data_IF_574832486569
#
_entry.id   IF_574832486569
#
_cell.length_a   1.000
_cell.length_b   1.000
_cell.length_c   1.000
_cell.angle_alpha   90.00
_cell.angle_beta   90.00
_cell.angle_gamma   90.00
#
_symmetry.space_group_name_H-M   'P 1'
#
loop_
_entity.id
_entity.type
_entity.pdbx_description
1 polymer ?
#
# COMPACT_ATOMS: atom_id res chain seq x y z
N UNK A 1 -26.06 -8.89 -7.30
CA UNK A 1 -24.81 -7.93 -7.30
C UNK A 1 -23.63 -8.66 -7.87
N UNK A 2 -23.01 -8.09 -8.79
CA UNK A 2 -21.18 -9.03 -9.41
C UNK A 2 -20.60 -8.14 -7.95
N UNK A 3 -19.81 -9.04 -7.69
CA UNK A 3 -18.62 -9.33 -6.30
C UNK A 3 -17.69 -7.96 -7.10
N UNK A 4 -17.21 -6.98 -5.96
CA UNK A 4 -16.81 -6.09 -6.49
C UNK A 4 -14.86 -6.17 -6.83
N UNK A 5 -14.98 -7.41 -6.32
CA UNK A 5 -13.33 -7.92 -6.11
C UNK A 5 -13.30 -8.37 -7.54
N UNK A 6 -14.39 -9.31 -7.92
CA UNK A 6 -14.22 -9.67 -9.68
C UNK A 6 -14.39 -8.71 -10.43
N UNK A 7 -14.98 -7.53 -10.37
CA UNK A 7 -15.17 -6.52 -11.14
C UNK A 7 -13.79 -5.97 -11.49
N UNK A 8 -13.17 -5.16 -10.33
CA UNK A 8 -11.69 -4.85 -10.31
C UNK A 8 -10.86 -5.92 -11.47
N UNK A 9 -11.16 -7.71 -10.91
CA UNK A 9 -9.69 -8.22 -11.50
C UNK A 9 -10.35 -8.38 -12.89
N UNK A 10 -11.84 -8.41 -13.55
CA UNK A 10 -11.88 -8.29 -14.59
C UNK A 10 -11.84 -6.64 -15.61
N UNK A 11 -11.97 -5.55 -14.60
CA UNK A 11 -11.43 -4.70 -15.18
C UNK A 11 -9.76 -4.55 -15.62
N UNK A 12 -9.30 -5.12 -14.56
CA UNK A 12 -7.75 -5.24 -14.71
C UNK A 12 -7.11 -6.24 -15.59
N UNK A 13 -7.41 -7.10 -15.44
CA UNK A 13 -7.74 -8.17 -16.76
C UNK A 13 -7.22 -7.50 -18.53
N UNK A 14 -8.33 -6.86 -18.77
CA UNK A 14 -8.44 -6.07 -20.43
C UNK A 14 -7.72 -4.42 -20.41
N UNK A 15 -7.49 -4.29 -18.89
CA UNK A 15 -6.69 -3.28 -18.80
C UNK A 15 -4.89 -3.59 -19.45
N UNK A 16 -4.44 -4.73 -18.65
CA UNK A 16 -3.26 -5.30 -18.73
C UNK A 16 -3.45 -5.81 -20.49
N UNK A 17 -4.24 -6.63 -20.95
CA UNK A 17 -4.26 -6.94 -22.04
C UNK A 17 -4.27 -5.67 -23.17
N UNK A 18 -5.25 -4.83 -22.97
CA UNK A 18 -4.86 -3.75 -23.80
C UNK A 18 -3.58 -2.76 -23.83
N UNK A 19 -2.94 -2.85 -22.87
CA UNK A 19 -1.92 -2.04 -22.67
C UNK A 19 -0.71 -2.81 -23.17
N UNK A 20 -0.85 -3.85 -23.33
CA UNK A 20 0.30 -5.24 -23.30
C UNK A 20 0.43 -4.83 -25.44
N UNK A 21 -0.98 -4.56 -26.05
CA UNK A 21 -0.95 -4.20 -27.22
C UNK A 21 -0.55 -2.97 -27.72
N UNK A 22 -1.09 -2.39 -26.89
CA UNK A 22 -0.63 -0.74 -27.15
C UNK A 22 1.07 -0.08 -27.31
N UNK A 23 1.25 -0.76 -26.02
CA UNK A 23 3.23 -0.51 -25.25
C UNK A 23 3.81 -1.49 -24.61
N UNK A 24 4.12 -2.55 -26.18
CA UNK A 24 5.23 -3.67 -25.95
C UNK A 24 6.16 -3.11 -24.83
N UNK A 25 6.20 -3.81 -23.98
CA UNK A 25 7.55 -3.32 -23.04
C UNK A 25 8.76 -4.23 -22.93
N UNK A 26 9.68 -4.47 -22.72
CA UNK A 26 10.43 -5.15 -22.54
C UNK A 26 11.01 -5.86 -21.00
N UNK A 27 10.37 -7.44 -20.46
CA UNK A 27 10.66 -7.40 -18.98
C UNK A 27 11.98 -6.74 -18.43
N UNK A 28 11.53 -5.42 -17.18
CA UNK A 28 12.51 -5.39 -16.86
C UNK A 28 13.68 -6.22 -16.11
N UNK A 29 14.78 -6.33 -15.89
CA UNK A 29 15.64 -6.80 -15.06
C UNK A 29 17.13 -6.36 -13.98
N UNK A 30 16.43 -5.73 -12.75
CA UNK A 30 16.87 -5.26 -11.90
C UNK A 30 17.29 -6.21 -10.85
N UNK A 31 17.52 -7.62 -10.52
CA UNK A 31 17.64 -8.20 -9.48
C UNK A 31 18.59 -8.12 -8.78
N UNK A 32 18.11 -8.17 -7.32
CA UNK A 32 18.76 -7.31 -5.74
C UNK A 32 18.14 -5.72 -5.91
N UNK A 33 17.87 -5.08 -6.77
CA UNK A 33 17.54 -3.84 -6.28
C UNK A 33 16.40 -3.66 -5.44
N UNK A 34 15.25 -4.82 -5.26
CA UNK A 34 13.84 -4.73 -4.81
C UNK A 34 14.36 -4.22 -2.36
N UNK A 35 13.99 -4.29 -2.38
CA UNK A 35 14.58 -3.89 -0.37
C UNK A 35 13.88 -2.60 -0.25
N UNK A 36 13.69 -1.29 -1.04
CA UNK A 36 13.86 -0.04 -0.95
C UNK A 36 12.50 0.21 0.33
N UNK A 37 11.65 -0.14 -0.14
CA UNK A 37 10.37 0.03 0.16
C UNK A 37 9.93 -0.36 1.67
N UNK A 38 10.51 -1.83 1.84
CA UNK A 38 10.64 -2.31 3.11
C UNK A 38 11.55 -2.10 4.59
N UNK A 39 12.74 -1.38 3.48
CA UNK A 39 14.00 -1.06 4.00
C UNK A 39 13.39 0.41 5.06
N UNK A 40 12.54 1.13 4.22
CA UNK A 40 12.44 2.17 4.24
C UNK A 40 11.47 2.30 5.73
N UNK A 41 10.72 1.48 5.48
CA UNK A 41 9.13 1.47 6.84
C UNK A 41 9.74 0.56 7.80
N UNK A 42 10.55 -0.38 8.09
CA UNK A 42 11.50 -1.37 8.62
C UNK A 42 12.09 0.12 9.40
N UNK A 43 13.10 1.13 8.95
CA UNK A 43 13.79 1.52 9.33
C UNK A 43 13.14 3.13 10.48
N UNK A 44 12.28 2.96 9.76
CA UNK A 44 11.15 4.24 10.78
C UNK A 44 10.64 3.48 11.77
N UNK A 45 10.32 2.11 11.90
CA UNK A 45 9.52 1.19 12.99
C UNK A 45 10.65 1.01 13.98
N UNK A 46 12.33 0.57 13.57
CA UNK A 46 13.27 0.69 14.44
C UNK A 46 13.78 1.98 15.00
N UNK A 47 13.54 3.36 14.54
CA UNK A 47 13.79 4.34 15.05
C UNK A 47 14.06 4.43 16.54
N UNK A 48 15.20 4.88 16.96
CA UNK A 48 15.46 5.01 18.24
C UNK A 48 14.90 6.21 19.33
N UNK A 49 14.35 5.27 20.75
CA UNK A 49 13.48 6.08 21.29
C UNK A 49 14.07 6.08 22.83
N UNK A 50 13.87 6.96 23.38
CA UNK A 50 13.93 6.98 25.27
C UNK A 50 13.11 5.10 25.51
N UNK A 51 14.34 4.95 26.50
CA UNK A 51 13.87 3.78 26.88
C UNK A 51 12.27 3.36 27.50
N UNK A 52 11.56 2.61 27.03
CA UNK A 52 10.23 2.37 27.52
C UNK A 52 9.10 3.19 26.47
N UNK A 53 9.35 3.64 25.68
CA UNK A 53 8.62 4.69 24.35
C UNK A 53 8.24 3.44 23.53
N UNK A 54 6.68 3.38 23.37
CA UNK A 54 6.31 2.40 22.25
C UNK A 54 7.53 2.79 20.67
N UNK A 55 7.66 1.91 19.77
CA UNK A 55 8.56 2.48 18.52
C UNK A 55 7.15 2.97 17.31
N UNK A 56 7.66 3.96 16.76
CA UNK A 56 6.99 4.54 15.89
C UNK A 56 6.03 3.81 14.91
N UNK A 57 4.89 3.77 14.23
CA UNK A 57 4.50 3.42 13.11
C UNK A 57 5.08 4.05 11.82
N UNK A 58 5.68 3.13 10.64
CA UNK A 58 5.77 3.87 9.63
C UNK A 58 4.71 4.48 9.25
N UNK A 59 4.77 5.57 8.50
CA UNK A 59 3.32 5.63 7.30
C UNK A 59 3.54 5.54 6.28
N UNK A 60 2.71 4.99 5.34
CA UNK A 60 2.31 4.88 3.95
C UNK A 60 1.77 6.00 3.47
N UNK A 61 1.54 7.39 2.88
CA UNK A 61 0.82 8.32 2.80
C UNK A 61 -0.27 7.93 1.29
N UNK A 62 -1.69 7.73 1.46
CA UNK A 62 -2.27 7.50 -0.12
C UNK A 62 -2.58 8.42 -0.81
N UNK A 63 -2.08 8.45 -1.70
CA UNK A 63 -3.05 9.60 -2.82
C UNK A 63 -4.02 8.50 -3.89
N UNK A 64 -5.31 9.16 -3.55
CA UNK A 64 -6.20 9.11 -4.01
C UNK A 64 -7.50 10.04 -4.68
N UNK A 65 -8.09 10.00 -5.59
CA UNK A 65 -9.29 10.99 -5.92
C UNK A 65 -10.42 10.33 -5.80
N UNK A 66 -10.74 9.27 -5.58
CA UNK A 66 -11.95 8.54 -5.32
C UNK A 66 -12.08 7.48 -4.57
N UNK A 67 -12.80 6.61 -3.98
CA UNK A 67 -12.92 5.52 -3.42
C UNK A 67 -14.74 4.74 -3.76
N UNK A 68 -14.46 3.25 -3.80
CA UNK A 68 -16.05 2.67 -3.74
C UNK A 68 -16.63 3.14 -2.62
N UNK A 69 -16.63 3.34 -1.37
CA UNK A 69 -17.28 3.67 -0.08
C UNK A 69 -17.81 4.68 0.02
N UNK A 70 -17.25 5.84 -0.72
CA UNK A 70 -17.48 7.50 -0.74
C UNK A 70 -17.66 8.60 -2.06
N UNK A 71 -17.01 7.94 -3.14
CA UNK A 71 -17.38 8.13 -4.56
C UNK A 71 -16.03 9.12 -4.38
N UNK A 72 -16.08 10.52 -4.94
CA UNK A 72 -15.13 11.36 -4.94
C UNK A 72 -15.11 12.11 -3.66
N UNK A 73 -13.77 11.90 -3.48
CA UNK A 73 -13.06 12.36 -2.16
C UNK A 73 -12.20 13.78 -2.64
N UNK A 74 -11.58 13.62 -3.65
CA UNK A 74 -10.71 14.98 -3.91
C UNK A 74 -9.79 14.92 -5.71
N UNK A 75 -11.47 15.15 -6.71
CA UNK A 75 -11.47 14.63 -8.18
C UNK A 75 -10.08 15.73 -8.78
N UNK A 76 -10.46 17.14 -8.64
CA UNK A 76 -9.15 17.66 -8.86
C UNK A 76 -7.91 17.77 -8.20
N UNK A 77 -7.44 17.04 -7.34
CA UNK A 77 -6.38 16.61 -6.92
C UNK A 77 -4.70 16.79 -7.38
N UNK A 78 -4.33 17.21 -7.44
CA UNK A 78 -2.45 17.02 -8.05
C UNK A 78 -1.83 16.27 -7.63
N UNK A 79 -1.29 15.09 -8.30
CA UNK A 79 -0.46 14.01 -7.24
C UNK A 79 0.78 14.18 -6.50
N UNK A 80 1.65 15.08 -7.67
CA UNK A 80 2.75 15.52 -7.49
C UNK A 80 2.61 16.41 -5.96
N UNK A 81 1.71 17.50 -6.36
CA UNK A 81 2.02 18.55 -5.36
C UNK A 81 2.08 17.67 -3.60
N UNK A 82 0.53 16.78 -3.69
CA UNK A 82 0.17 15.97 -2.63
C UNK A 82 1.37 15.21 -1.83
N UNK A 83 1.94 14.77 -3.03
CA UNK A 83 3.35 13.59 -2.84
C UNK A 83 4.25 14.46 -2.29
N UNK A 84 5.19 15.63 -2.53
CA UNK A 84 5.79 16.49 -2.35
C UNK A 84 5.40 17.05 -0.78
N UNK A 85 3.75 17.22 -0.70
CA UNK A 85 3.62 17.45 0.89
C UNK A 85 3.66 16.59 1.70
N UNK A 86 3.01 15.20 1.54
CA UNK A 86 3.71 14.38 2.21
C UNK A 86 5.05 14.14 2.63
N UNK A 87 5.84 13.92 1.97
CA UNK A 87 6.66 13.47 1.67
C UNK A 87 7.89 14.41 2.75
N UNK A 88 7.62 15.99 2.79
CA UNK A 88 7.84 17.25 3.76
C UNK A 88 7.22 17.25 5.30
N UNK A 89 6.29 16.21 4.92
CA UNK A 89 5.61 16.12 6.21
C UNK A 89 6.37 14.81 6.81
N UNK A 90 6.76 13.87 6.66
CA UNK A 90 7.59 13.04 7.02
C UNK A 90 6.98 11.76 6.64
N UNK A 91 6.17 11.45 5.65
CA UNK A 91 5.78 9.98 5.14
C UNK A 91 6.96 8.87 4.94
N UNK A 92 7.43 7.61 5.52
CA UNK A 92 7.73 7.49 4.76
C UNK A 92 8.20 6.53 3.46
N UNK A 93 6.96 6.51 3.19
CA UNK A 93 6.28 6.24 1.73
C UNK A 93 4.85 6.72 1.16
N UNK A 94 5.00 6.41 -0.16
CA UNK A 94 3.80 6.84 -0.76
C UNK A 94 3.36 5.90 -1.23
N UNK A 95 1.93 5.63 -1.45
CA UNK A 95 0.89 5.36 -2.09
C UNK A 95 0.37 6.12 -3.46
N UNK A 96 0.06 5.26 -4.44
CA UNK A 96 -0.48 5.66 -5.63
C UNK A 96 -1.38 4.70 -5.93
N UNK A 97 -2.51 5.63 -6.37
CA UNK A 97 -4.12 4.51 -6.99
C UNK A 97 -3.43 4.83 -8.25
N UNK A 98 -3.55 3.90 -8.99
CA UNK A 98 -3.55 3.36 -10.30
C UNK A 98 -4.67 2.77 -10.89
N UNK A 99 -5.73 2.82 -10.26
CA UNK A 99 -7.15 1.77 -11.18
C UNK A 99 -7.76 3.35 -11.36
N UNK A 100 -8.53 3.52 -12.73
CA UNK A 100 -8.70 4.51 -13.22
C UNK A 100 -10.51 5.01 -12.99
N UNK A 101 -10.79 3.71 -12.70
CA UNK A 101 -12.35 3.46 -12.88
C UNK A 101 -12.91 3.85 -11.42
N UNK A 102 -12.86 3.09 -10.62
CA UNK A 102 -13.29 3.21 -9.05
C UNK A 102 -12.47 3.96 -8.03
N UNK A 103 -11.09 4.29 -8.98
CA UNK A 103 -10.45 5.28 -7.44
C UNK A 103 -9.80 6.41 -8.53
N UNK A 104 -10.05 6.59 -9.52
CA UNK A 104 -9.34 7.52 -10.27
C UNK A 104 -7.84 7.88 -10.61
N UNK A 105 -7.14 6.84 -10.91
CA UNK A 105 -5.66 6.45 -10.22
C UNK A 105 -5.46 6.69 -11.95
N UNK A 106 -4.28 7.05 -12.02
CA UNK A 106 -3.22 6.45 -13.78
C UNK A 106 -1.90 6.07 -13.41
N UNK A 107 -1.10 5.57 -14.63
CA UNK A 107 0.40 5.16 -14.51
C UNK A 107 0.81 6.46 -14.66
N UNK A 108 0.32 7.48 -15.07
CA UNK A 108 0.81 8.66 -15.41
C UNK A 108 1.00 9.72 -13.84
N UNK A 109 0.26 9.37 -12.95
CA UNK A 109 0.48 10.03 -11.23
C UNK A 109 1.36 9.34 -11.03
N UNK A 110 1.48 8.10 -10.95
CA UNK A 110 2.38 7.10 -10.63
C UNK A 110 3.85 7.71 -10.81
N UNK A 111 4.20 7.78 -11.99
CA UNK A 111 5.56 7.86 -13.34
C UNK A 111 5.67 9.50 -12.59
N UNK A 112 5.04 10.10 -12.46
CA UNK A 112 5.27 11.75 -12.46
C UNK A 112 5.32 11.80 -10.72
N UNK A 113 4.84 11.64 -10.01
CA UNK A 113 4.77 11.01 -8.18
C UNK A 113 6.00 10.60 -7.88
N UNK A 114 6.65 9.37 -8.70
CA UNK A 114 8.24 8.47 -8.54
C UNK A 114 9.07 9.30 -9.16
N UNK A 115 8.89 10.05 -9.92
CA UNK A 115 10.10 11.06 -10.29
C UNK A 115 10.14 12.49 -9.44
N UNK A 116 9.29 12.91 -8.53
CA UNK A 116 9.39 13.91 -7.83
C UNK A 116 9.58 13.93 -6.44
N UNK A 117 9.55 13.05 -6.24
CA UNK A 117 10.00 12.06 -4.31
C UNK A 117 11.02 11.58 -4.25
N UNK A 118 11.98 11.68 -2.98
CA UNK A 118 13.15 10.47 -2.83
C UNK A 118 12.25 9.42 -2.33
N UNK A 119 11.72 9.58 -1.41
CA UNK A 119 11.07 8.87 -0.96
C UNK A 119 9.77 7.34 -1.95
N UNK A 120 10.06 5.93 -1.09
CA UNK A 120 9.91 5.09 -2.09
C UNK A 120 8.35 5.15 -1.87
N UNK A 121 7.92 4.65 -3.46
CA UNK A 121 6.58 5.03 -4.22
C UNK A 121 5.64 3.31 -4.45
N UNK A 122 4.62 2.82 -3.89
CA UNK A 122 3.87 1.84 -4.04
C UNK A 122 3.12 2.51 -5.22
N UNK A 123 2.88 1.05 -6.05
CA UNK A 123 1.48 0.77 -7.16
C UNK A 123 0.39 0.56 -5.98
N UNK A 124 -0.45 0.81 -6.20
CA UNK A 124 -1.67 0.39 -5.61
C UNK A 124 -2.73 0.28 -6.80
N UNK A 125 -3.01 -1.22 -7.10
CA UNK A 125 -3.98 -1.32 -8.19
C UNK A 125 -4.35 -2.86 -8.11
N UNK A 126 -5.06 -3.59 -8.52
CA UNK A 126 -5.24 -5.03 -8.81
C UNK A 126 -3.92 -5.59 -9.52
N UNK A 127 -3.11 -5.95 -9.26
CA UNK A 127 -2.25 -6.52 -9.62
C UNK A 127 -2.35 -8.12 -10.37
N UNK A 128 -2.89 -8.71 -11.26
CA UNK A 128 -3.27 -10.24 -11.43
C UNK A 128 -2.06 -10.53 -13.14
N UNK A 129 -1.61 -9.79 -13.55
CA UNK A 129 -0.77 -10.08 -14.81
C UNK A 129 0.91 -9.94 -14.37
N UNK A 130 2.13 -10.34 -14.95
CA UNK A 130 3.32 -9.77 -14.82
C UNK A 130 3.50 -8.51 -15.37
N UNK A 131 3.19 -8.22 -16.71
CA UNK A 131 3.05 -7.10 -17.67
C UNK A 131 2.56 -5.88 -16.48
N UNK A 132 1.68 -6.09 -15.51
CA UNK A 132 1.40 -4.57 -14.73
C UNK A 132 2.66 -4.78 -13.95
N UNK A 133 3.64 -5.80 -13.51
CA UNK A 133 4.83 -5.38 -12.79
C UNK A 133 5.92 -5.01 -13.37
N UNK A 134 5.69 -4.84 -14.54
CA UNK A 134 6.64 -4.39 -15.67
C UNK A 134 6.21 -2.84 -15.72
N UNK A 135 5.44 -2.68 -15.89
CA UNK A 135 4.99 -1.01 -15.82
C UNK A 135 5.10 -0.65 -14.85
N UNK A 136 4.97 -1.21 -14.06
CA UNK A 136 5.15 -0.12 -12.07
C UNK A 136 6.75 -0.26 -12.31
N UNK A 137 7.45 -0.87 -12.32
CA UNK A 137 8.96 -0.76 -12.54
C UNK A 137 9.71 -0.19 -13.60
N UNK A 138 8.64 -0.05 -14.97
CA UNK A 138 8.97 1.38 -15.90
C UNK A 138 8.77 2.83 -15.37
N UNK A 139 7.64 2.67 -14.59
CA UNK A 139 7.18 4.00 -14.08
C UNK A 139 7.23 4.25 -12.36
N UNK A 140 8.85 3.78 -12.48
CA UNK A 140 9.68 4.11 -11.23
C UNK A 140 9.22 3.91 -10.02
N UNK A 141 8.00 3.24 -9.58
CA UNK A 141 7.96 2.23 -8.27
C UNK A 141 8.80 1.91 -7.73
N UNK A 142 8.68 1.51 -6.30
CA UNK A 142 9.28 0.48 -5.38
C UNK A 142 9.21 -0.61 -5.21
N UNK A 143 7.59 -0.91 -4.95
CA UNK A 143 6.77 -1.94 -4.50
C UNK A 143 5.48 -1.73 -5.53
N UNK A 144 4.59 -2.96 -5.87
CA UNK A 144 3.58 -3.06 -5.69
C UNK A 144 2.77 -4.08 -5.16
N UNK A 145 1.41 -3.81 -5.07
CA UNK A 145 0.41 -4.23 -4.05
C UNK A 145 0.02 -5.90 -5.18
N UNK A 146 0.05 -6.77 -4.13
CA UNK A 146 -0.42 -8.15 -4.42
C UNK A 146 -1.18 -8.35 -3.59
N UNK A 147 -2.81 -8.52 -4.20
CA UNK A 147 -3.94 -9.00 -3.20
C UNK A 147 -4.05 -10.22 -3.28
N UNK A 148 -3.95 -11.09 -2.09
CA UNK A 148 -3.82 -12.38 -2.07
C UNK A 148 -5.28 -13.33 -2.05
N UNK A 149 -6.48 -12.27 -1.52
CA UNK A 149 -7.74 -12.91 -2.77
C UNK A 149 -8.38 -12.53 -3.32
N UNK A 150 -7.12 -11.83 -4.96
CA UNK A 150 -7.75 -11.85 -5.85
C UNK A 150 -6.90 -12.90 -6.99
N UNK A 151 -5.97 -13.53 -6.57
CA UNK A 151 -4.88 -14.33 -7.34
C UNK A 151 -5.34 -15.56 -6.89
N UNK A 152 -5.08 -16.47 -7.85
CA UNK A 152 -5.26 -17.96 -7.99
C UNK A 152 -4.25 -18.57 -7.29
N UNK A 153 -4.33 -20.12 -6.64
CA UNK A 153 -2.97 -20.39 -6.19
C UNK A 153 -2.21 -20.83 -7.13
N UNK A 154 -1.17 -20.30 -6.64
CA UNK A 154 0.32 -20.49 -7.94
C UNK A 154 0.42 -19.30 -8.26
N UNK A 155 -0.26 -18.35 -8.73
CA UNK A 155 -0.04 -17.13 -9.27
C UNK A 155 0.31 -16.07 -7.87
N UNK A 156 -0.01 -15.98 -7.03
CA UNK A 156 0.93 -15.20 -5.87
C UNK A 156 2.75 -15.05 -5.78
N UNK A 157 2.69 -16.45 -5.99
CA UNK A 157 4.18 -16.78 -5.93
C UNK A 157 4.75 -16.61 -7.07
N UNK A 158 4.25 -16.45 -8.36
CA UNK A 158 4.61 -16.09 -9.82
C UNK A 158 5.02 -14.92 -9.69
N UNK A 159 4.09 -13.76 -9.32
CA UNK A 159 3.83 -12.31 -9.25
C UNK A 159 4.98 -11.99 -8.58
N UNK A 160 4.94 -12.75 -7.33
CA UNK A 160 6.04 -12.03 -6.04
C UNK A 160 7.60 -12.09 -6.71
N UNK A 161 7.51 -13.62 -7.21
CA UNK A 161 8.82 -13.57 -7.78
C UNK A 161 9.35 -12.61 -9.07
N UNK A 162 8.59 -12.37 -9.79
CA UNK A 162 8.11 -11.54 -10.94
C UNK A 162 8.64 -9.98 -10.22
N UNK A 163 8.13 -9.57 -9.01
CA UNK A 163 8.68 -8.29 -8.60
C UNK A 163 9.73 -8.26 -8.25
N UNK A 164 10.59 -9.19 -7.66
CA UNK A 164 12.12 -9.78 -7.13
C UNK A 164 12.77 -9.85 -8.11
N UNK A 165 12.30 -9.86 -9.32
CA UNK A 165 13.17 -10.05 -10.73
C UNK A 165 13.16 -8.36 -11.16
N UNK A 166 12.15 -7.62 -11.61
CA UNK A 166 11.81 -6.21 -11.88
C UNK A 166 12.32 -5.52 -10.72
N UNK A 167 13.17 -5.95 -9.69
CA UNK A 167 13.64 -4.88 -8.25
C UNK A 167 12.58 -4.49 -7.85
N UNK A 168 11.64 -4.63 -7.45
CA UNK A 168 10.28 -4.45 -6.94
C UNK A 168 9.99 -5.06 -5.63
N UNK A 169 9.45 -4.65 -4.45
CA UNK A 169 8.99 -5.01 -3.45
C UNK A 169 8.04 -4.96 -3.35
N UNK A 170 7.44 -6.26 -3.15
CA UNK A 170 5.47 -6.61 -2.82
C UNK A 170 4.83 -6.55 -1.75
N UNK A 171 4.35 -5.58 -1.48
CA UNK A 171 2.88 -5.49 -0.02
C UNK A 171 1.96 -6.75 -0.91
N UNK A 172 1.79 -7.65 -0.05
CA UNK A 172 0.67 -8.65 -0.07
C UNK A 172 -0.10 -8.18 0.80
N UNK A 173 -1.29 -8.41 0.46
CA UNK A 173 -2.67 -7.58 0.86
C UNK A 173 -3.20 -8.98 1.59
N UNK A 174 -4.02 -9.30 2.93
CA UNK A 174 -4.58 -10.42 3.37
C UNK A 174 -5.58 -9.74 3.91
N UNK A 175 -7.14 -10.38 3.55
CA UNK A 175 -8.01 -9.99 4.85
C UNK A 175 -8.45 -10.96 5.88
N UNK A 176 -8.20 -12.16 5.48
CA UNK A 176 -8.35 -13.54 6.31
C UNK A 176 -7.21 -14.35 6.63
N UNK A 177 -7.64 -15.45 7.52
CA UNK A 177 -6.48 -16.41 8.23
C UNK A 177 -6.39 -17.10 6.68
N UNK A 178 -6.93 -17.80 5.82
CA UNK A 178 -6.53 -18.52 4.16
C UNK A 178 -5.95 -17.75 3.51
N UNK A 179 -6.01 -16.19 3.21
CA UNK A 179 -5.25 -15.41 2.86
C UNK A 179 -3.66 -15.54 3.44
N UNK A 180 -3.99 -15.08 4.51
CA UNK A 180 -2.52 -15.45 5.79
C UNK A 180 -1.43 -16.36 5.49
N UNK A 181 -2.37 -17.27 5.53
CA UNK A 181 -1.49 -18.50 5.09
C UNK A 181 -1.09 -19.16 3.71
N UNK A 182 -1.73 -18.78 2.62
CA UNK A 182 -1.23 -18.29 1.57
C UNK A 182 0.13 -17.28 0.88
N UNK A 183 -0.14 -16.30 1.79
CA UNK A 183 0.87 -14.84 1.82
C UNK A 183 2.17 -15.74 2.28
N UNK A 184 2.05 -16.77 3.61
CA UNK A 184 3.11 -17.42 4.25
C UNK A 184 3.65 -18.05 3.45
N UNK A 185 2.74 -19.16 2.66
CA UNK A 185 3.19 -20.45 1.73
C UNK A 185 3.73 -19.96 0.23
N UNK A 186 4.11 -18.66 0.25
CA UNK A 186 4.84 -18.03 -1.09
C UNK A 186 6.13 -17.41 -0.47
N UNK A 187 6.30 -17.20 1.01
CA UNK A 187 7.52 -16.36 1.70
C UNK A 187 7.45 -15.04 1.48
N UNK A 188 5.88 -14.56 1.36
CA UNK A 188 6.08 -12.82 1.74
C UNK A 188 6.43 -12.79 3.10
N UNK A 189 7.42 -11.39 2.73
CA UNK A 189 8.01 -10.40 4.07
C UNK A 189 7.61 -9.25 4.23
N UNK A 190 6.87 -9.11 3.49
CA UNK A 190 5.85 -7.63 4.35
C UNK A 190 3.88 -7.90 3.81
N UNK A 191 3.88 -8.21 4.51
CA UNK A 191 2.13 -8.22 4.44
C UNK A 191 1.32 -6.94 4.87
N UNK A 192 0.31 -6.71 4.25
CA UNK A 192 -0.59 -5.56 4.62
C UNK A 192 -2.06 -6.35 5.04
N UNK A 193 -2.42 -6.23 5.89
CA UNK A 193 -3.68 -6.21 6.41
C UNK A 193 -4.91 -5.15 6.57
N UNK A 194 -5.70 -5.60 5.04
CA UNK A 194 -6.73 -4.72 4.56
C UNK A 194 -7.65 -5.17 5.72
N UNK A 195 -8.61 -3.95 6.97
CA UNK A 195 -9.17 -3.66 7.46
C UNK A 195 -10.49 -3.32 6.70
N UNK A 196 -10.79 -3.33 5.41
CA UNK A 196 -11.80 -3.18 5.02
C UNK A 196 -12.60 -4.23 4.07
N UNK A 197 -13.40 -4.82 3.81
CA UNK A 197 -13.86 -6.19 3.53
C UNK A 197 -14.03 -5.54 2.07
N UNK A 198 -13.20 -6.46 0.78
CA UNK A 198 -13.58 -6.09 -0.86
C UNK A 198 -15.13 -6.55 -1.10
N UNK A 199 -15.84 -7.68 -0.34
CA UNK A 199 -16.92 -7.57 -1.14
C UNK A 199 -18.33 -6.62 -0.05
N UNK A 200 -18.22 -6.52 0.68
CA UNK A 200 -18.81 -5.68 1.54
C UNK A 200 -18.79 -3.99 1.85
N UNK A 201 -17.66 -3.77 1.30
CA UNK A 201 -16.73 -2.57 1.70
C UNK A 201 -16.67 -2.02 3.26
N UNK A 202 -17.59 -2.77 4.00
CA UNK A 202 -17.10 -2.62 5.66
C UNK A 202 -16.20 -2.58 6.15
N UNK A 203 -15.38 -1.84 7.10
CA UNK A 203 -14.21 -1.54 8.01
C UNK A 203 -13.92 -1.90 8.99
N UNK A 204 -13.93 -2.65 10.05
CA UNK A 204 -13.27 -3.70 11.08
C UNK A 204 -12.05 -3.34 11.38
N UNK A 205 -11.35 -2.88 12.53
CA UNK A 205 -10.21 -2.66 13.28
C UNK A 205 -9.81 -4.02 13.56
N UNK A 206 -10.74 -5.13 14.04
CA UNK A 206 -10.57 -6.31 14.48
C UNK A 206 -10.37 -7.19 14.18
N UNK A 207 -10.25 -7.26 12.36
CA UNK A 207 -9.71 -7.71 11.47
C UNK A 207 -8.13 -7.49 11.51
N UNK A 208 -7.63 -6.15 11.77
CA UNK A 208 -6.03 -6.17 12.04
C UNK A 208 -5.34 -6.47 13.02
N UNK A 209 -6.11 -7.12 14.33
CA UNK A 209 -5.85 -7.03 15.67
C UNK A 209 -5.71 -8.57 15.37
N UNK A 210 -6.62 -9.39 15.02
CA UNK A 210 -6.60 -10.87 14.70
C UNK A 210 -5.59 -11.10 14.09
N UNK A 211 -5.68 -10.87 13.01
CA UNK A 211 -4.88 -11.30 11.67
C UNK A 211 -3.00 -10.54 12.23
N UNK A 212 -2.95 -9.47 12.98
CA UNK A 212 -2.12 -8.99 13.54
C UNK A 212 -1.29 -9.98 15.01
N UNK A 213 -1.82 -10.76 15.14
CA UNK A 213 -1.61 -11.48 15.86
C UNK A 213 -1.00 -12.74 16.16
N UNK A 214 -1.40 -13.15 14.58
CA UNK A 214 -0.98 -14.73 14.08
C UNK A 214 0.05 -14.44 12.97
N UNK A 215 0.73 -12.76 12.76
CA UNK A 215 1.78 -12.17 11.70
C UNK A 215 3.25 -12.09 12.97
N UNK A 216 3.87 -13.29 12.13
CA UNK A 216 5.52 -13.30 13.10
C UNK A 216 6.01 -12.54 12.87
N UNK A 217 6.90 -11.92 13.45
CA UNK A 217 7.92 -10.69 14.18
C UNK A 217 8.96 -10.55 12.77
N UNK A 218 9.58 -12.05 12.06
CA UNK A 218 10.30 -11.70 10.78
C UNK A 218 9.07 -10.86 9.22
N UNK A 219 8.21 -11.03 9.42
CA UNK A 219 7.31 -9.96 8.66
C UNK A 219 6.99 -8.58 8.70
N UNK A 220 6.80 -7.92 8.09
CA UNK A 220 6.83 -6.49 8.11
C UNK A 220 5.25 -6.19 8.07
N UNK A 221 4.50 -6.25 9.00
CA UNK A 221 2.65 -5.92 9.43
C UNK A 221 2.66 -4.50 8.97
N UNK A 222 1.58 -3.85 7.80
CA UNK A 222 1.34 -2.98 7.16
C UNK A 222 -0.08 -3.45 7.75
N UNK A 223 -0.94 -1.84 8.55
CA UNK A 223 -2.41 -2.21 8.35
C UNK A 223 -2.64 -1.49 7.68
N UNK A 224 -3.69 -1.55 7.06
CA UNK A 224 -4.31 -1.04 5.83
C UNK A 224 -5.96 -0.52 6.05
N UNK A 225 -6.32 0.34 5.48
CA UNK A 225 -7.92 1.04 5.91
C UNK A 225 -8.57 1.05 7.46
N UNK A 226 -9.64 2.45 7.64
CA UNK A 226 -10.37 2.33 8.94
C UNK A 226 -8.99 3.08 9.72
N UNK A 227 -7.93 3.70 9.71
CA UNK A 227 -7.12 4.17 10.52
C UNK A 227 -7.38 5.98 10.19
N UNK A 228 -7.75 6.40 11.14
CA UNK A 228 -8.69 7.80 10.85
C UNK A 228 -7.94 9.36 11.73
N UNK A 229 -7.53 8.02 13.06
CA UNK A 229 -7.06 8.96 14.61
C UNK A 229 -6.20 8.30 14.86
N UNK A 230 -5.52 8.59 15.78
CA UNK A 230 -4.46 8.59 16.89
C UNK A 230 -4.51 6.90 17.39
N UNK A 231 -5.93 7.56 17.82
CA UNK A 231 -6.23 6.33 18.64
C UNK A 231 -6.27 4.90 18.13
N UNK A 232 -6.47 4.90 16.62
CA UNK A 232 -6.70 3.31 15.89
C UNK A 232 -5.61 3.52 15.40
N UNK A 233 -4.64 4.38 14.75
CA UNK A 233 -3.07 3.90 14.68
C UNK A 233 -2.79 3.02 16.10
N UNK A 234 -2.82 3.48 17.62
CA UNK A 234 -2.08 2.87 18.65
C UNK A 234 -3.14 1.33 18.69
N UNK A 235 -4.44 0.93 18.13
CA UNK A 235 -4.66 -0.55 18.54
C UNK A 235 -3.93 -1.18 17.70
N UNK A 236 -3.58 -0.43 15.95
CA UNK A 236 -3.02 -1.27 15.39
C UNK A 236 -1.60 -1.67 15.68
N UNK A 237 -0.85 -0.91 16.14
CA UNK A 237 0.65 -0.95 16.78
C UNK A 237 0.48 -2.27 18.35
N UNK A 238 -0.84 -1.99 18.44
CA UNK A 238 -0.36 -2.80 19.69
C UNK A 238 -0.93 -4.39 19.22
N UNK A 239 -1.62 -4.50 18.02
CA UNK A 239 -1.82 -5.56 17.21
C UNK A 239 -0.76 -6.60 16.34
N UNK A 240 0.69 -5.37 16.57
CA UNK A 240 1.82 -5.91 16.24
C UNK A 240 2.46 -4.97 14.64
N UNK A 241 1.87 -4.15 14.42
CA UNK A 241 1.77 -3.38 13.33
C UNK A 241 3.45 -2.45 13.47
N UNK A 242 3.93 -2.56 12.12
CA UNK A 242 5.22 -2.04 12.54
C UNK A 242 5.01 -0.86 11.74
N UNK A 243 3.96 -0.76 10.68
CA UNK A 243 3.71 0.70 9.10
C UNK A 243 2.17 0.57 9.26
N UNK A 244 1.73 1.73 8.95
CA UNK A 244 0.41 1.97 8.64
C UNK A 244 0.07 2.73 7.49
N UNK A 245 -0.78 2.38 6.29
CA UNK A 245 -0.74 2.64 5.33
C UNK A 245 -2.65 3.80 5.52
N UNK A 246 -2.32 5.52 4.87
CA UNK A 246 -3.63 6.11 5.24
C UNK A 246 -3.62 7.03 4.31
N UNK A 247 -4.98 7.38 3.77
CA UNK A 247 -5.02 7.83 2.23
C UNK A 247 -6.39 9.05 2.84
N UNK A 248 -7.42 8.54 3.42
CA UNK A 248 -8.97 9.29 3.53
C UNK A 248 -8.74 10.78 4.90
N UNK A 249 -7.91 9.98 5.49
CA UNK A 249 -7.83 11.01 6.87
C UNK A 249 -6.68 12.40 6.07
N UNK A 250 -5.69 12.04 5.43
CA UNK A 250 -4.23 12.76 4.84
C UNK A 250 -4.71 13.15 4.33
N UNK A 251 -6.04 13.31 2.95
CA UNK A 251 -6.55 13.86 2.18
C UNK A 251 -7.37 15.04 2.32
N UNK A 252 -8.04 14.46 3.92
CA UNK A 252 -8.90 15.69 3.98
C UNK A 252 -8.38 16.34 5.10
N UNK A 253 -6.43 16.79 5.49
CA UNK A 253 -5.98 17.64 6.17
C UNK A 253 -5.38 18.31 5.41
N UNK A 254 -5.88 19.90 5.68
CA UNK A 254 -4.83 21.04 4.67
C UNK A 254 -3.00 20.60 5.48
N UNK A 255 -2.68 21.29 3.90
CA UNK A 255 -0.98 21.00 3.72
C UNK A 255 -0.32 21.47 5.42
N UNK A 256 -1.07 22.36 5.74
CA UNK A 256 -0.16 23.13 6.96
C UNK A 256 -0.39 22.55 7.93
N UNK A 257 -1.11 21.40 8.06
CA UNK A 257 -1.39 20.42 9.07
C UNK A 257 -1.00 18.88 9.36
N UNK A 258 -0.34 18.72 7.61
CA UNK A 258 -0.04 17.28 7.70
C UNK A 258 1.26 16.96 8.49
N UNK A 259 2.23 17.67 8.89
CA UNK A 259 3.28 17.13 9.61
C UNK A 259 2.27 17.15 11.28
N UNK A 260 1.96 17.83 11.67
CA UNK A 260 1.17 17.06 13.01
C UNK A 260 0.32 15.67 13.05
N UNK A 261 -0.64 15.92 11.89
CA UNK A 261 -1.72 14.92 11.67
C UNK A 261 -0.59 13.35 11.10
N UNK A 262 0.35 13.95 10.52
CA UNK A 262 1.21 12.47 10.37
C UNK A 262 2.35 11.65 11.78
N UNK A 263 2.70 13.04 12.42
CA UNK A 263 3.44 12.68 13.60
C UNK A 263 2.37 12.20 14.66
N UNK A 264 0.98 13.17 15.24
CA UNK A 264 -0.02 11.57 15.74
C UNK A 264 -0.16 10.47 15.88
N UNK A 265 -0.18 10.42 14.10
CA UNK A 265 -0.92 8.85 13.62
C UNK A 265 0.22 7.78 14.00
N UNK A 266 1.48 8.54 13.65
CA UNK A 266 2.71 7.71 14.22
C UNK A 266 3.53 7.58 15.62
N UNK A 267 2.03 8.00 15.96
CA UNK A 267 2.88 7.99 17.81
C UNK A 267 3.46 8.81 18.38
N UNK A 268 3.83 10.30 17.61
CA UNK A 268 4.91 11.41 17.81
C UNK A 268 4.15 12.12 18.49
N UNK A 269 3.13 11.89 18.82
CA UNK A 269 1.82 12.93 19.39
C UNK A 269 1.81 13.38 21.08
N UNK A 270 1.76 14.20 21.27
CA UNK A 270 1.06 14.36 23.15
C UNK A 270 0.13 12.82 23.20
N UNK A 271 0.78 12.50 24.16
CA UNK A 271 -0.36 11.51 24.90
C UNK A 271 -1.41 11.88 25.24
N UNK A 272 -2.89 12.10 25.25
CA UNK A 272 -3.91 12.39 25.38
C UNK A 272 -4.23 11.37 26.27
#
# INVERSE_FOLDING_TARGET
MTDFLMEMIMSSARRAEAARKSTPLARPRAPGAHGRFRAALAAAAAAAREPGTPAPLALIAEIKRRSPSKGDIAPELDAVKQARAYEAAGAEAISVLTEPDRFGGSLDDLRAVAAAVDVPVLRKDFIIDPYQVWEAADAGAAAVLLIAAALPSGSLGALLDECHDCGLDALVEVHNADDLERAYSVGASMMGVNNRDLHTLEVDLAVGEYLGALIGACVLFVSESGIGAPRDARRMRTAGAQAILVGEALIATPHAHLAAAIAALRGNGPTD
#
